data_IF_207341753828
#
_entry.id   IF_207341753828
#
_cell.length_a   1.000
_cell.length_b   1.000
_cell.length_c   1.000
_cell.angle_alpha   90.00
_cell.angle_beta   90.00
_cell.angle_gamma   90.00
#
_symmetry.space_group_name_H-M   'P 1'
#
loop_
_entity.id
_entity.type
_entity.pdbx_description
1 polymer ?
#
# COMPACT_ATOMS: atom_id res chain seq x y z
N UNK A 1 5.82 -0.90 -27.88
CA UNK A 1 6.67 -2.49 -26.41
C UNK A 1 5.53 -1.82 -25.26
N UNK A 2 6.11 -0.73 -24.70
CA UNK A 2 5.62 -0.75 -23.09
C UNK A 2 4.27 -1.07 -22.95
N UNK A 3 3.50 -0.17 -24.06
CA UNK A 3 1.84 0.49 -23.80
C UNK A 3 1.15 -0.61 -24.00
N UNK A 4 1.88 -1.67 -25.11
CA UNK A 4 1.45 -3.19 -25.25
C UNK A 4 1.27 -4.25 -24.17
N UNK A 5 2.47 -4.02 -23.17
CA UNK A 5 2.06 -4.83 -22.22
C UNK A 5 0.96 -4.36 -20.94
N UNK A 6 0.62 -3.29 -21.05
CA UNK A 6 -0.30 -3.50 -20.03
C UNK A 6 -2.25 -2.39 -21.14
N UNK A 7 -3.14 -3.16 -20.38
CA UNK A 7 -4.33 -2.90 -20.94
C UNK A 7 -4.60 -1.55 -20.68
N UNK A 8 -4.22 -0.73 -21.65
CA UNK A 8 -5.04 0.78 -21.88
C UNK A 8 -6.15 1.16 -21.58
N UNK A 9 -7.35 0.02 -22.57
CA UNK A 9 -8.90 0.19 -22.32
C UNK A 9 -9.43 0.57 -20.57
N UNK A 10 -8.69 -0.37 -20.19
CA UNK A 10 -9.06 -0.19 -18.41
C UNK A 10 -8.46 0.63 -17.67
N UNK A 11 -7.37 1.82 -17.63
CA UNK A 11 -7.05 2.94 -16.86
C UNK A 11 -8.29 3.48 -16.34
N UNK A 12 -7.92 3.88 -15.02
CA UNK A 12 -8.95 4.84 -14.24
C UNK A 12 -8.79 6.14 -14.99
N UNK A 13 -10.31 6.45 -15.16
CA UNK A 13 -10.51 7.89 -15.47
C UNK A 13 -9.75 9.18 -14.76
N UNK A 14 -9.80 10.32 -15.16
CA UNK A 14 -9.32 11.18 -14.15
C UNK A 14 -7.80 11.55 -13.65
N UNK A 15 -8.41 12.30 -12.61
CA UNK A 15 -7.10 12.31 -11.35
C UNK A 15 -6.09 11.15 -10.86
N UNK A 16 -6.92 9.51 -11.40
CA UNK A 16 -6.28 8.55 -10.51
C UNK A 16 -5.61 7.86 -11.49
N UNK A 17 -5.64 8.76 -12.70
CA UNK A 17 -4.82 7.91 -14.59
C UNK A 17 -3.57 7.87 -14.40
N UNK A 18 -2.56 8.81 -13.43
CA UNK A 18 -0.98 8.62 -13.46
C UNK A 18 -0.84 7.44 -12.34
N UNK A 19 -1.76 7.47 -11.17
CA UNK A 19 -1.09 6.13 -10.11
C UNK A 19 -1.83 4.99 -10.65
N UNK A 20 -2.49 4.56 -11.26
CA UNK A 20 -3.36 3.50 -12.29
C UNK A 20 -2.12 3.33 -13.04
N UNK A 21 -1.78 3.99 -13.74
CA UNK A 21 -0.85 3.41 -15.13
C UNK A 21 0.94 3.46 -14.37
N UNK A 22 1.24 4.19 -13.37
CA UNK A 22 2.40 3.77 -12.72
C UNK A 22 2.52 2.31 -12.40
N UNK A 23 1.15 2.23 -11.25
CA UNK A 23 0.85 0.77 -10.68
C UNK A 23 0.31 -0.45 -11.95
N UNK A 24 0.26 -0.04 -13.20
CA UNK A 24 0.77 -1.39 -14.60
C UNK A 24 1.92 -1.15 -15.07
N UNK A 25 2.37 -0.62 -14.97
CA UNK A 25 3.72 -0.22 -15.46
C UNK A 25 5.02 -1.09 -14.59
N UNK A 26 4.40 -0.93 -13.25
CA UNK A 26 5.29 -1.64 -11.90
C UNK A 26 5.04 -3.09 -11.84
N UNK A 27 4.05 -2.96 -12.50
CA UNK A 27 3.06 -4.61 -12.24
C UNK A 27 3.93 -5.43 -13.70
N UNK A 28 4.00 -4.74 -14.76
CA UNK A 28 4.56 -5.09 -16.03
C UNK A 28 6.10 -5.51 -16.21
N UNK A 29 6.45 -5.15 -14.92
CA UNK A 29 8.26 -4.97 -14.61
C UNK A 29 9.16 -4.02 -15.72
N UNK A 30 8.36 -3.10 -16.25
CA UNK A 30 8.65 -1.37 -16.99
C UNK A 30 9.57 -0.97 -16.32
N UNK A 31 10.41 -0.32 -16.74
CA UNK A 31 11.71 0.74 -16.32
C UNK A 31 10.93 2.11 -16.53
N UNK A 32 11.08 2.85 -15.49
CA UNK A 32 10.47 4.30 -15.60
C UNK A 32 11.95 5.31 -15.15
N UNK A 33 11.93 6.62 -16.08
CA UNK A 33 12.23 7.67 -16.01
C UNK A 33 11.85 8.50 -16.03
N UNK A 34 12.74 9.58 -15.43
CA UNK A 34 12.20 10.81 -14.57
C UNK A 34 12.55 12.05 -15.86
N UNK A 35 11.57 12.46 -16.40
CA UNK A 35 12.68 13.82 -17.14
C UNK A 35 12.02 15.00 -16.35
N UNK A 36 13.13 15.70 -15.92
CA UNK A 36 12.60 17.63 -15.34
C UNK A 36 12.32 17.88 -16.68
N UNK A 37 10.93 18.58 -16.66
CA UNK A 37 9.89 19.33 -17.23
C UNK A 37 10.18 21.04 -16.39
N UNK A 38 9.97 22.10 -17.28
CA UNK A 38 9.55 23.19 -16.74
C UNK A 38 8.39 23.52 -16.40
N UNK A 39 7.47 23.35 -15.47
CA UNK A 39 6.34 23.64 -15.39
C UNK A 39 5.71 25.56 -15.62
N UNK A 40 4.41 25.16 -16.54
CA UNK A 40 4.49 26.47 -17.72
C UNK A 40 2.57 26.85 -16.52
N UNK A 41 2.82 27.81 -15.63
CA UNK A 41 1.60 28.14 -15.05
C UNK A 41 1.26 29.66 -15.78
N UNK A 42 -0.03 29.95 -15.12
CA UNK A 42 -0.71 30.70 -15.71
C UNK A 42 -1.29 31.31 -17.24
N UNK A 43 -1.59 30.08 -17.77
CA UNK A 43 -1.77 29.94 -18.89
C UNK A 43 -3.30 30.22 -19.17
N UNK A 44 -4.57 30.75 -18.37
CA UNK A 44 -5.93 31.41 -18.57
C UNK A 44 -6.76 29.57 -17.64
N UNK A 45 -6.50 28.88 -17.39
CA UNK A 45 -6.96 27.92 -16.41
C UNK A 45 -6.68 27.98 -14.78
N UNK A 46 -7.99 28.05 -14.50
CA UNK A 46 -8.48 27.62 -13.11
C UNK A 46 -8.47 26.16 -13.07
N UNK A 47 -7.80 25.82 -11.48
CA UNK A 47 -7.87 24.18 -11.25
C UNK A 47 -9.44 24.03 -11.23
N UNK A 48 -10.38 23.21 -11.70
CA UNK A 48 -11.44 22.90 -11.38
C UNK A 48 -11.31 21.83 -9.78
N UNK A 49 -10.41 21.45 -9.83
CA UNK A 49 -10.52 19.71 -8.56
C UNK A 49 -10.16 20.61 -7.06
N UNK A 50 -11.39 19.92 -6.94
CA UNK A 50 -11.71 20.30 -4.95
C UNK A 50 -11.13 19.14 -4.33
N UNK A 51 -9.61 19.73 -3.96
CA UNK A 51 -8.58 18.31 -3.05
C UNK A 51 -9.49 17.65 -2.08
N UNK A 52 -10.72 17.99 -1.45
CA UNK A 52 -11.09 16.83 -0.05
C UNK A 52 -12.23 16.08 -0.93
N UNK A 53 -12.39 15.77 -1.80
CA UNK A 53 -13.87 14.90 -2.85
C UNK A 53 -12.57 14.42 -3.49
N UNK A 54 -11.47 14.61 -3.61
CA UNK A 54 -10.36 13.68 -4.59
C UNK A 54 -9.83 12.74 -3.56
N UNK A 55 -9.30 13.23 -2.11
CA UNK A 55 -8.31 12.47 -1.42
C UNK A 55 -8.97 10.82 -1.24
N UNK A 56 -10.32 10.82 -0.91
CA UNK A 56 -10.73 9.31 -0.67
C UNK A 56 -11.10 8.60 -1.55
N UNK A 57 -11.31 9.19 -2.93
CA UNK A 57 -11.06 8.33 -3.83
C UNK A 57 -9.76 7.92 -4.33
N UNK A 58 -8.98 8.47 -4.43
CA UNK A 58 -7.18 7.90 -4.56
C UNK A 58 -6.95 7.62 -3.93
N UNK A 59 -7.31 7.53 -2.42
CA UNK A 59 -6.60 6.62 -1.26
C UNK A 59 -7.45 5.44 -1.59
N UNK A 60 -8.95 5.48 -2.18
CA UNK A 60 -9.14 3.79 -2.51
C UNK A 60 -8.25 2.96 -3.36
N UNK A 61 -8.26 3.79 -4.46
CA UNK A 61 -7.72 3.41 -5.94
C UNK A 61 -6.12 3.12 -5.35
N UNK A 62 -5.64 3.52 -4.66
CA UNK A 62 -4.18 3.46 -4.12
C UNK A 62 -4.13 2.13 -3.34
N UNK A 63 -5.24 2.14 -2.33
CA UNK A 63 -5.38 0.88 -1.53
C UNK A 63 -5.97 -0.65 -2.46
N UNK A 64 -6.60 -0.06 -3.39
CA UNK A 64 -7.05 -1.70 -4.10
C UNK A 64 -5.83 -1.74 -4.92
N UNK A 65 -4.84 -1.10 -6.10
CA UNK A 65 -4.09 -0.93 -6.48
C UNK A 65 -2.94 -1.87 -5.84
N UNK A 66 -2.57 -1.41 -4.17
CA UNK A 66 -1.40 -1.86 -3.65
C UNK A 66 -1.92 -3.78 -3.46
N UNK A 67 -3.20 -3.66 -3.43
CA UNK A 67 -3.16 -5.17 -2.61
C UNK A 67 -3.14 -5.90 -4.53
N UNK A 68 -3.62 -5.66 -5.51
CA UNK A 68 -3.67 -6.07 -6.54
C UNK A 68 -2.24 -6.12 -6.92
N UNK A 69 -1.57 -5.11 -6.74
CA UNK A 69 -0.39 -5.46 -7.04
C UNK A 69 0.62 -6.52 -6.73
N UNK A 70 0.36 -6.85 -5.25
CA UNK A 70 0.86 -7.73 -4.54
C UNK A 70 0.52 -9.01 -4.99
N UNK A 71 -1.29 -9.09 -5.03
CA UNK A 71 -1.36 -10.74 -5.82
C UNK A 71 -0.99 -10.86 -7.32
N UNK A 72 -0.65 -9.46 -7.79
CA UNK A 72 -0.30 -9.61 -9.49
C UNK A 72 1.38 -10.28 -9.93
N UNK A 73 2.05 -9.16 -9.00
CA UNK A 73 3.38 -9.09 -8.69
C UNK A 73 3.95 -10.33 -8.63
N UNK A 74 3.71 -10.64 -7.09
CA UNK A 74 4.47 -11.25 -6.14
C UNK A 74 3.91 -12.37 -6.09
N UNK A 75 2.94 -13.41 -6.40
CA UNK A 75 2.36 -13.86 -5.96
C UNK A 75 1.98 -15.24 -7.34
N UNK A 76 1.61 -14.55 -8.58
CA UNK A 76 1.27 -15.19 -9.85
C UNK A 76 2.49 -15.33 -10.67
N UNK A 77 3.50 -13.52 -10.77
CA UNK A 77 4.59 -13.51 -11.65
C UNK A 77 5.94 -14.17 -11.50
N UNK A 78 5.74 -13.76 -9.81
CA UNK A 78 7.10 -13.85 -9.34
C UNK A 78 7.06 -14.09 -8.31
N UNK A 79 7.24 -15.36 -7.47
CA UNK A 79 6.92 -15.66 -6.10
C UNK A 79 7.79 -14.91 -5.39
N UNK A 80 7.81 -14.08 -4.34
CA UNK A 80 8.65 -13.31 -3.73
C UNK A 80 8.31 -13.24 -2.39
N UNK A 81 9.36 -13.35 -1.25
CA UNK A 81 8.89 -13.67 0.37
C UNK A 81 8.12 -12.51 1.09
N UNK A 82 8.47 -11.45 0.34
CA UNK A 82 7.43 -10.01 0.70
C UNK A 82 6.39 -10.18 0.47
N UNK A 83 5.22 -11.02 -0.06
CA UNK A 83 4.29 -11.39 -0.01
C UNK A 83 3.65 -12.11 0.83
N UNK A 84 4.25 -12.92 1.27
CA UNK A 84 4.18 -13.81 2.60
C UNK A 84 4.57 -12.58 3.91
N UNK A 85 5.49 -11.81 4.12
CA UNK A 85 5.65 -10.87 4.89
C UNK A 85 4.40 -10.07 5.29
N UNK A 86 3.74 -9.46 4.32
CA UNK A 86 2.58 -8.35 4.18
C UNK A 86 1.26 -9.10 4.92
N UNK A 87 1.20 -10.39 4.15
CA UNK A 87 0.41 -10.90 4.45
C UNK A 87 0.43 -11.52 6.34
N UNK A 88 1.17 -11.94 6.59
CA UNK A 88 1.66 -12.57 8.41
C UNK A 88 1.54 -10.94 8.83
N UNK A 89 2.32 -9.91 8.53
CA UNK A 89 1.74 -8.57 9.28
C UNK A 89 0.73 -8.33 9.40
N UNK A 90 -0.12 -8.03 8.40
CA UNK A 90 -1.49 -8.01 8.37
C UNK A 90 -2.63 -8.82 9.49
N UNK A 91 -2.33 -10.29 9.21
CA UNK A 91 -3.16 -11.28 9.93
C UNK A 91 -2.55 -11.17 12.11
N UNK A 92 -0.83 -10.83 12.25
CA UNK A 92 -0.94 -10.89 13.35
C UNK A 92 -1.03 -9.52 13.61
N UNK A 93 -1.52 -8.52 12.51
CA UNK A 93 -2.12 -7.22 12.77
C UNK A 93 -3.21 -7.08 13.34
N UNK A 94 -4.21 -8.03 12.71
CA UNK A 94 -5.93 -7.91 12.98
C UNK A 94 -6.13 -8.69 14.71
N UNK A 95 -5.07 -10.11 14.72
CA UNK A 95 -5.16 -10.86 15.85
C UNK A 95 -4.58 -9.50 17.36
N UNK A 96 -3.60 -8.72 16.92
CA UNK A 96 -3.22 -7.87 17.89
C UNK A 96 -4.20 -6.56 17.95
N UNK A 97 -5.27 -6.31 17.00
CA UNK A 97 -6.55 -5.44 17.04
C UNK A 97 -6.90 -5.74 18.17
N UNK A 98 -7.81 -7.41 17.93
CA UNK A 98 -8.85 -8.17 18.57
C UNK A 98 -8.10 -7.67 20.77
N UNK A 99 -7.11 -8.18 20.30
CA UNK A 99 -6.30 -8.05 22.32
C UNK A 99 -6.31 -6.61 22.74
N UNK A 100 -5.96 -6.04 21.50
CA UNK A 100 -6.21 -3.94 21.95
C UNK A 100 -7.47 -4.07 22.32
N UNK A 101 -8.74 -4.02 21.10
CA UNK A 101 -9.70 -4.10 21.82
C UNK A 101 -10.23 -4.66 23.25
N UNK A 102 -10.04 -5.88 23.02
CA UNK A 102 -10.29 -6.85 24.48
C UNK A 102 -9.71 -5.68 25.98
N UNK A 103 -8.18 -5.01 25.95
CA UNK A 103 -7.64 -4.78 26.40
C UNK A 103 -8.33 -3.30 26.79
N UNK A 104 -8.86 -2.57 26.35
CA UNK A 104 -9.24 -1.12 26.51
C UNK A 104 -10.38 -1.45 27.23
N UNK A 105 -11.66 -2.30 26.73
CA UNK A 105 -12.67 -3.20 26.88
C UNK A 105 -12.70 -3.46 28.96
N UNK A 106 -11.52 -4.60 29.01
CA UNK A 106 -11.33 -4.64 30.38
C UNK A 106 -11.22 -3.18 31.46
N UNK A 107 -10.27 -2.55 30.45
CA UNK A 107 -9.96 -1.32 31.37
C UNK A 107 -10.70 0.02 31.88
N UNK A 108 -12.14 -0.18 30.61
CA UNK A 108 -13.00 0.82 30.75
C UNK A 108 -14.07 0.36 31.92
N UNK A 109 -14.01 -0.84 32.32
CA UNK A 109 -14.88 -1.63 32.81
C UNK A 109 -14.31 -1.64 34.33
N UNK A 110 -13.54 -0.93 34.50
CA UNK A 110 -12.44 -1.07 35.79
C UNK A 110 -11.84 -2.35 36.51
N UNK A 111 -12.23 -2.96 35.34
CA UNK A 111 -11.06 -4.34 35.50
C UNK A 111 -9.71 -4.55 35.63
N UNK A 112 -9.19 -5.81 35.87
CA UNK A 112 -7.72 -5.72 35.57
C UNK A 112 -7.53 -7.03 34.52
N UNK A 113 -6.18 -6.14 33.76
CA UNK A 113 -5.96 -6.50 32.31
C UNK A 113 -4.92 -7.81 32.78
N UNK A 114 -4.84 -9.32 32.63
CA UNK A 114 -3.72 -10.13 33.19
C UNK A 114 -2.93 -10.09 32.54
N UNK A 115 -1.52 -9.99 33.15
CA UNK A 115 0.06 -10.13 32.72
C UNK A 115 0.16 -10.62 30.99
N UNK A 116 -0.18 -12.07 31.41
CA UNK A 116 -0.79 -13.09 29.75
C UNK A 116 -0.82 -12.49 28.90
N UNK A 117 -1.88 -11.64 29.00
CA UNK A 117 -3.08 -10.92 27.56
C UNK A 117 -2.41 -9.56 27.48
N UNK A 118 -1.55 -9.12 28.26
CA UNK A 118 -0.96 -7.71 27.59
C UNK A 118 0.57 -7.80 27.14
N UNK A 119 1.25 -9.49 27.50
CA UNK A 119 2.51 -10.32 27.00
C UNK A 119 1.81 -10.17 25.23
N UNK A 120 0.90 -11.18 25.61
CA UNK A 120 0.51 -11.60 24.16
C UNK A 120 0.13 -10.36 22.94
N UNK A 121 -0.69 -9.42 23.47
CA UNK A 121 -0.78 -7.66 23.31
C UNK A 121 0.87 -7.54 22.23
N UNK A 122 1.65 -7.62 23.17
CA UNK A 122 3.01 -6.75 22.99
C UNK A 122 3.50 -7.75 21.89
N UNK A 123 3.62 -9.18 21.96
CA UNK A 123 4.24 -10.09 21.17
C UNK A 123 3.72 -10.06 19.21
N UNK A 124 2.47 -10.05 19.89
CA UNK A 124 1.84 -10.15 18.15
C UNK A 124 1.89 -8.42 17.82
N UNK A 125 1.89 -7.38 18.24
CA UNK A 125 1.62 -5.83 17.85
C UNK A 125 3.61 -5.80 17.42
N UNK A 126 4.44 -6.12 18.28
CA UNK A 126 5.95 -5.85 18.06
C UNK A 126 6.04 -6.93 16.76
N UNK A 127 5.54 -8.32 16.63
CA UNK A 127 6.09 -8.95 15.41
C UNK A 127 5.30 -8.63 13.88
N UNK A 128 3.67 -8.16 14.02
CA UNK A 128 3.00 -7.75 13.01
C UNK A 128 3.60 -6.01 12.59
N UNK A 129 4.15 -5.06 13.32
CA UNK A 129 5.07 -4.10 13.09
C UNK A 129 6.54 -3.94 12.62
N UNK A 130 6.90 -5.40 13.05
CA UNK A 130 8.68 -5.88 12.09
C UNK A 130 8.61 -6.32 10.96
N UNK A 131 7.11 -7.18 10.92
CA UNK A 131 7.06 -7.86 9.78
C UNK A 131 7.07 -6.72 8.39
N UNK A 132 6.09 -5.82 8.99
CA UNK A 132 5.75 -4.96 7.96
C UNK A 132 6.68 -4.00 7.22
N UNK A 133 7.48 -3.31 8.47
CA UNK A 133 8.84 -2.53 7.93
C UNK A 133 9.48 -3.93 6.89
N UNK A 134 9.89 -4.82 7.47
CA UNK A 134 11.01 -5.69 6.79
C UNK A 134 10.15 -5.72 4.75
N UNK A 135 8.63 -6.02 5.02
CA UNK A 135 7.87 -6.06 3.78
C UNK A 135 8.05 -5.11 3.00
N UNK A 136 8.12 -3.49 3.75
CA UNK A 136 8.10 -2.25 2.63
C UNK A 136 9.31 -2.00 2.56
N UNK A 137 10.55 -2.58 3.61
CA UNK A 137 11.92 -2.46 2.81
C UNK A 137 12.44 -3.50 1.43
N UNK A 138 11.72 -4.52 1.64
CA UNK A 138 11.99 -5.29 0.57
C UNK A 138 11.17 -4.64 -0.44
N UNK A 139 10.06 -4.27 -0.28
CA UNK A 139 9.25 -3.88 -1.49
C UNK A 139 9.83 -2.69 -1.96
N UNK A 140 10.74 -1.31 -1.39
CA UNK A 140 11.70 -0.46 -2.20
C UNK A 140 12.51 -1.04 -2.30
N UNK A 141 13.55 -2.21 -2.02
CA UNK A 141 14.69 -2.72 -3.02
C UNK A 141 14.12 -3.60 -4.15
N UNK A 142 13.08 -4.51 -4.62
CA UNK A 142 12.16 -4.67 -4.88
C UNK A 142 12.23 -3.41 -6.34
N UNK A 143 11.68 -2.42 -6.19
CA UNK A 143 10.97 -1.24 -7.06
C UNK A 143 12.36 -0.48 -7.31
N UNK A 144 13.27 -0.40 -6.66
CA UNK A 144 14.71 0.67 -6.83
C UNK A 144 14.86 -0.12 -7.99
N UNK A 145 15.30 -1.26 -8.70
CA UNK A 145 15.88 -1.10 -10.15
C UNK A 145 14.98 -0.86 -11.37
N UNK A 146 13.71 -0.46 -10.80
CA UNK A 146 12.79 0.05 -12.02
C UNK A 146 13.12 1.43 -12.36
N UNK A 147 13.85 2.03 -11.48
CA UNK A 147 14.14 3.24 -11.45
C UNK A 147 15.00 3.85 -12.11
N UNK A 148 14.93 4.37 -13.38
CA UNK A 148 16.74 4.95 -14.26
C UNK A 148 16.94 6.19 -14.08
#
# INVERSE_FOLDING_TARGET
PALNAIKIHKIYPRYGMPNDLLVKLNIAFCTIKEVKIKPVYNVGEASKMKVPNVIPRISWLLFKSFFKRLWIKYLFRDFHPLFLLYHFAIAMGLVALAYGIKILFIALSGGQVSTITMLAFLFLFSSSFQSLLFAMWMDIQDNERLYK
#
